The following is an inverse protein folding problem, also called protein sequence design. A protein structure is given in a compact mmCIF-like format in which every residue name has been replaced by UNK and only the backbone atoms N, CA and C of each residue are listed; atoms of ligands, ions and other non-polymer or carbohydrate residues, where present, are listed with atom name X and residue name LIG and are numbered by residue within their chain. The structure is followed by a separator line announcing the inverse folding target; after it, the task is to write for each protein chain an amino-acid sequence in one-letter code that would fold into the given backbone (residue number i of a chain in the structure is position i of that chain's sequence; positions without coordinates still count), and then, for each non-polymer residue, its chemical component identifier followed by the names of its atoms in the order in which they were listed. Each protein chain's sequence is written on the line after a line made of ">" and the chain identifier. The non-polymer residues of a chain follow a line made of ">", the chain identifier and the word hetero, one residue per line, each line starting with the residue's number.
data_IF_607592321345
#
_entry.id   IF_607592321345
#
_cell.length_a   1.000
_cell.length_b   1.000
_cell.length_c   1.000
_cell.angle_alpha   90.00
_cell.angle_beta   90.00
_cell.angle_gamma   90.00
#
_symmetry.space_group_name_H-M   'P 1'
#
loop_
_entity.id
_entity.type
_entity.pdbx_description
1 polymer ?
#
# COMPACT_ATOMS: atom_id res chain seq x y z
N UNK A 1 39.49 -27.47 33.07
CA UNK A 1 39.30 -26.07 33.26
C UNK A 1 40.29 -25.19 32.90
N UNK A 2 39.78 -24.05 32.15
CA UNK A 2 38.54 -23.63 32.47
C UNK A 2 38.89 -22.44 30.60
N UNK A 3 37.89 -21.96 30.23
CA UNK A 3 37.75 -20.60 29.29
C UNK A 3 38.71 -20.63 27.90
N UNK A 4 38.38 -20.49 26.54
CA UNK A 4 38.19 -19.50 25.81
C UNK A 4 37.91 -17.87 26.16
N UNK A 5 37.90 -17.04 25.67
CA UNK A 5 39.03 -16.47 24.16
C UNK A 5 38.92 -15.39 24.06
N UNK A 6 39.06 -14.62 22.84
CA UNK A 6 38.95 -13.50 21.86
C UNK A 6 39.93 -12.90 21.37
N UNK A 7 39.47 -12.40 19.93
CA UNK A 7 40.03 -11.41 19.04
C UNK A 7 40.61 -12.03 17.97
N UNK A 8 39.87 -12.38 16.69
CA UNK A 8 39.39 -10.77 15.97
C UNK A 8 39.22 -11.15 14.27
N UNK A 9 37.76 -11.01 14.08
CA UNK A 9 37.47 -11.33 12.31
C UNK A 9 36.58 -9.96 12.33
N UNK A 10 36.87 -8.88 11.30
CA UNK A 10 36.09 -7.75 10.85
C UNK A 10 35.06 -8.07 10.39
N UNK A 11 33.55 -7.93 10.56
CA UNK A 11 32.58 -7.79 10.02
C UNK A 11 32.46 -7.13 8.57
N UNK A 12 32.48 -8.02 7.47
CA UNK A 12 32.35 -7.38 6.50
C UNK A 12 30.89 -6.20 6.29
N UNK A 13 30.48 -5.25 5.62
CA UNK A 13 29.60 -4.62 4.92
C UNK A 13 28.75 -5.39 4.81
N UNK A 14 27.67 -5.05 5.61
CA UNK A 14 25.92 -5.57 5.21
C UNK A 14 25.41 -4.86 4.67
N UNK A 15 25.06 -5.23 3.27
CA UNK A 15 24.26 -4.21 2.50
C UNK A 15 22.67 -5.37 2.52
N UNK A 16 22.34 -4.53 4.20
CA UNK A 16 20.86 -4.34 4.59
C UNK A 16 20.12 -3.54 3.35
N UNK A 17 19.14 -4.40 2.69
CA UNK A 17 17.90 -4.24 1.52
C UNK A 17 17.06 -3.76 2.70
N UNK A 18 17.07 -2.31 3.68
CA UNK A 18 15.60 -2.05 4.40
C UNK A 18 14.99 -2.60 3.78
N UNK A 19 13.81 -3.17 4.62
CA UNK A 19 12.17 -3.21 4.85
C UNK A 19 11.44 -2.73 3.72
N UNK A 20 10.50 -3.12 3.54
CA UNK A 20 9.51 -2.93 2.84
C UNK A 20 9.03 -1.37 3.88
N UNK A 21 8.84 -0.61 3.49
CA UNK A 21 8.39 0.38 3.68
C UNK A 21 6.83 0.53 3.72
N UNK A 22 6.08 -0.10 4.54
CA UNK A 22 4.55 0.25 4.39
C UNK A 22 4.46 2.00 5.22
N UNK A 23 4.72 2.47 3.07
CA UNK A 23 4.50 3.34 2.80
C UNK A 23 3.19 3.74 3.47
N UNK A 24 2.84 4.20 4.87
CA UNK A 24 1.23 5.29 5.28
C UNK A 24 1.90 6.03 3.87
N UNK A 25 0.60 6.34 3.03
CA UNK A 25 0.92 7.27 1.50
C UNK A 25 -0.40 7.95 2.71
N UNK A 26 0.07 8.88 3.06
CA UNK A 26 -0.18 9.74 3.72
C UNK A 26 -0.41 10.52 3.17
N UNK A 27 -1.88 10.37 1.57
CA UNK A 27 -2.87 11.73 0.85
C UNK A 27 -2.14 12.94 1.11
N UNK A 28 -1.13 13.70 0.32
CA UNK A 28 -0.35 14.90 0.72
C UNK A 28 -1.15 15.74 0.20
N UNK A 29 -2.31 15.71 -0.84
CA UNK A 29 -3.23 16.68 -1.07
C UNK A 29 -4.55 16.86 0.18
N UNK A 30 -4.74 15.80 0.56
CA UNK A 30 -5.69 15.58 2.01
C UNK A 30 -4.91 16.65 2.81
N UNK A 31 -3.19 16.60 3.10
CA UNK A 31 -2.98 17.25 4.12
C UNK A 31 -2.69 18.75 3.74
N UNK A 32 -2.56 19.52 2.16
CA UNK A 32 -2.56 20.16 1.58
C UNK A 32 -4.00 21.22 1.71
N UNK A 33 -5.09 20.22 1.32
CA UNK A 33 -6.46 21.10 1.81
C UNK A 33 -6.50 21.50 2.73
N UNK A 34 -6.30 20.25 3.73
CA UNK A 34 -6.69 20.64 5.50
C UNK A 34 -5.78 21.43 5.80
N UNK A 35 -4.45 22.34 5.60
CA UNK A 35 -3.90 23.19 5.71
C UNK A 35 -4.80 24.65 5.16
N UNK A 36 -5.15 24.04 3.85
CA UNK A 36 -5.92 25.61 2.95
C UNK A 36 -6.72 25.95 4.04
N UNK A 37 -7.44 24.90 4.89
CA UNK A 37 -9.24 25.48 5.28
C UNK A 37 -9.08 25.75 7.05
N UNK A 38 -7.60 25.14 7.38
CA UNK A 38 -7.00 25.60 8.57
C UNK A 38 -6.74 27.32 8.53
N UNK A 39 -5.62 27.47 7.65
CA UNK A 39 -5.21 28.89 7.30
C UNK A 39 -6.69 29.79 6.96
N UNK A 40 -7.63 29.18 6.05
CA UNK A 40 -8.97 30.46 5.45
C UNK A 40 -9.95 30.06 6.94
N UNK A 41 -9.61 29.06 7.83
CA UNK A 41 -10.44 29.60 8.98
C UNK A 41 -9.82 30.98 9.87
N UNK A 42 -8.81 30.41 9.95
CA UNK A 42 -7.93 31.12 10.61
C UNK A 42 -8.14 32.93 10.42
N UNK A 43 -7.85 33.40 8.92
CA UNK A 43 -7.80 34.53 8.32
C UNK A 43 -9.60 35.50 8.70
N UNK A 44 -10.59 34.41 8.22
CA UNK A 44 -11.48 34.59 8.14
C UNK A 44 -11.99 35.16 9.81
N UNK A 45 -11.81 34.15 10.59
CA UNK A 45 -12.16 34.71 12.30
C UNK A 45 -11.39 36.03 12.57
N UNK A 46 -9.90 36.10 12.43
CA UNK A 46 -9.27 37.11 12.25
C UNK A 46 -10.09 38.43 11.65
N UNK A 47 -9.77 38.40 10.55
CA UNK A 47 -10.88 39.57 9.90
C UNK A 47 -12.05 39.81 10.70
N UNK A 48 -12.91 38.88 10.74
CA UNK A 48 -14.08 38.99 11.18
C UNK A 48 -14.10 39.67 12.81
N UNK A 49 -13.11 39.19 13.64
CA UNK A 49 -13.11 40.24 15.07
C UNK A 49 -12.36 41.31 14.78
N UNK A 50 -11.37 41.45 13.68
CA UNK A 50 -10.46 43.14 13.37
C UNK A 50 -11.89 43.60 13.08
N UNK A 51 -12.98 43.33 12.01
CA UNK A 51 -13.76 43.91 11.96
C UNK A 51 -15.30 44.66 13.11
N UNK A 52 -15.07 43.17 13.87
CA UNK A 52 -15.72 43.84 15.20
C UNK A 52 -15.47 44.67 16.24
N UNK A 53 -13.79 44.40 16.23
CA UNK A 53 -13.36 45.52 17.41
C UNK A 53 -13.61 47.28 16.44
N UNK A 54 -12.88 47.39 15.88
CA UNK A 54 -12.96 48.71 15.06
C UNK A 54 -14.49 49.11 14.98
N UNK A 55 -15.66 48.16 14.87
CA UNK A 55 -16.94 49.09 14.79
C UNK A 55 -17.71 49.26 16.49
N UNK A 56 -17.21 48.18 16.98
CA UNK A 56 -18.17 47.74 18.57
C UNK A 56 -16.85 47.54 19.71
N UNK A 57 -16.36 48.11 19.40
CA UNK A 57 -14.97 47.93 20.67
C UNK A 57 -15.56 48.88 21.98
N UNK A 58 -16.05 49.65 21.80
CA UNK A 58 -16.28 50.45 23.10
C UNK A 58 -17.76 49.82 24.13
N UNK A 59 -18.74 48.64 23.41
CA UNK A 59 -19.37 48.40 23.77
C UNK A 59 -19.45 47.42 24.89
N UNK A 60 -20.48 47.33 25.83
CA UNK A 60 -20.02 46.32 27.08
C UNK A 60 -20.42 44.81 26.62
N UNK A 61 -20.97 44.14 25.26
CA UNK A 61 -20.87 42.77 25.24
C UNK A 61 -19.11 42.72 24.34
N UNK A 62 -18.59 43.66 24.02
CA UNK A 62 -16.92 43.65 23.10
C UNK A 62 -16.28 42.18 24.37
N UNK A 63 -16.09 42.49 25.09
CA UNK A 63 -15.29 40.99 26.02
C UNK A 63 -15.72 40.13 25.99
N UNK A 64 -17.12 39.80 25.67
CA UNK A 64 -17.76 38.89 25.68
C UNK A 64 -17.95 37.97 24.25
N UNK A 65 -17.52 38.93 23.58
CA UNK A 65 -17.48 38.33 21.97
C UNK A 65 -15.72 38.03 21.66
N UNK A 66 -14.78 38.45 22.45
CA UNK A 66 -13.44 38.04 22.00
C UNK A 66 -12.85 37.26 22.93
N UNK A 67 -14.25 36.89 23.53
CA UNK A 67 -13.51 35.76 24.66
C UNK A 67 -14.18 34.29 24.23
N UNK A 68 -15.63 34.26 23.41
CA UNK A 68 -15.93 33.61 22.76
C UNK A 68 -15.11 32.83 21.54
N UNK A 69 -14.98 34.38 20.91
CA UNK A 69 -13.80 33.77 19.54
C UNK A 69 -12.53 33.38 19.74
N UNK A 70 -11.94 33.37 21.38
CA UNK A 70 -10.68 32.84 21.93
C UNK A 70 -11.25 30.92 22.19
N UNK A 71 -11.97 31.20 23.05
CA UNK A 71 -12.65 29.92 23.16
C UNK A 71 -12.76 28.91 21.86
N UNK A 72 -13.14 29.69 20.74
CA UNK A 72 -13.40 29.21 19.42
C UNK A 72 -12.10 28.75 18.76
N UNK A 73 -11.21 29.72 18.88
CA UNK A 73 -9.93 28.94 18.15
C UNK A 73 -9.13 27.73 19.07
N UNK A 74 -9.40 27.99 20.31
CA UNK A 74 -8.80 26.84 21.13
C UNK A 74 -9.34 25.81 20.68
N UNK A 75 -10.90 25.57 20.75
CA UNK A 75 -11.45 24.65 20.22
C UNK A 75 -10.79 23.85 18.90
N UNK A 76 -11.06 24.81 17.58
CA UNK A 76 -10.58 24.32 16.94
C UNK A 76 -9.32 23.86 16.73
N UNK A 77 -8.49 24.57 17.13
CA UNK A 77 -7.24 24.07 17.26
C UNK A 77 -7.04 22.63 18.25
N UNK A 78 -7.59 22.26 19.13
CA UNK A 78 -7.73 20.91 20.05
C UNK A 78 -8.62 20.29 19.39
N UNK A 79 -8.91 20.18 17.67
CA UNK A 79 -9.58 19.21 16.71
C UNK A 79 -8.37 18.42 16.25
N UNK A 80 -9.71 17.26 16.30
CA UNK A 80 -8.77 15.95 16.09
C UNK A 80 -7.52 15.71 14.66
N UNK A 81 -7.57 17.06 14.05
CA UNK A 81 -6.50 17.19 12.99
C UNK A 81 -5.28 16.24 12.52
N UNK A 82 -4.93 15.39 13.52
CA UNK A 82 -3.59 14.83 14.03
C UNK A 82 -3.32 13.74 13.39
N UNK A 83 -3.86 13.34 12.20
CA UNK A 83 -3.51 11.81 11.42
C UNK A 83 -4.78 10.78 11.42
N UNK A 84 -6.21 10.64 12.19
CA UNK A 84 -7.13 9.77 11.32
C UNK A 84 -7.43 10.00 10.35
N UNK A 85 -7.61 9.19 9.22
CA UNK A 85 -8.77 9.64 7.47
C UNK A 85 -10.07 9.34 7.94
N UNK A 86 -10.25 10.72 7.63
CA UNK A 86 -11.68 11.56 7.95
C UNK A 86 -12.65 10.56 7.57
N UNK A 87 -12.59 9.55 6.19
CA UNK A 87 -13.86 8.60 6.34
C UNK A 87 -13.18 7.58 5.87
N UNK A 88 -13.23 6.04 6.36
CA UNK A 88 -12.84 4.90 6.29
C UNK A 88 -13.44 4.59 4.55
N UNK A 89 -11.94 3.52 4.38
CA UNK A 89 -12.91 3.02 2.71
C UNK A 89 -14.21 2.69 3.33
N UNK A 90 -15.13 2.79 1.94
CA UNK A 90 -16.50 2.09 2.35
C UNK A 90 -16.25 0.66 2.50
N UNK A 91 -16.72 -0.09 2.85
CA UNK A 91 -17.14 -1.38 3.58
C UNK A 91 -17.45 -1.44 1.98
N UNK A 92 -16.99 -3.31 1.74
CA UNK A 92 -18.15 -3.39 0.28
C UNK A 92 -19.12 -3.94 0.96
N UNK A 93 -20.49 -3.39 0.83
CA UNK A 93 -21.88 -3.70 0.93
C UNK A 93 -22.13 -2.64 2.03
N UNK A 94 -21.84 -1.91 2.38
CA UNK A 94 -22.04 -0.69 3.79
C UNK A 94 -22.18 0.18 4.02
N UNK A 95 -22.67 0.86 4.78
CA UNK A 95 -23.27 2.39 4.98
C UNK A 95 -22.22 3.17 5.62
N UNK A 96 -22.16 4.42 5.60
CA UNK A 96 -20.39 4.93 5.91
C UNK A 96 -20.81 5.01 7.65
N UNK A 97 -19.78 4.15 8.32
CA UNK A 97 -20.16 4.48 10.07
C UNK A 97 -19.99 5.76 10.57
N UNK A 98 -20.77 5.92 11.69
CA UNK A 98 -20.19 7.15 12.48
C UNK A 98 -19.38 7.27 13.17
N UNK A 99 -18.50 8.69 13.08
CA UNK A 99 -17.54 8.52 14.18
C UNK A 99 -17.47 8.67 15.15
N UNK A 100 -16.62 8.55 15.96
CA UNK A 100 -16.58 8.52 17.32
C UNK A 100 -17.16 9.39 18.36
N UNK A 101 -17.57 9.32 18.84
CA UNK A 101 -18.53 10.48 19.90
C UNK A 101 -17.48 11.68 20.25
N UNK A 102 -16.09 11.53 20.37
CA UNK A 102 -15.30 12.42 20.78
C UNK A 102 -15.49 13.47 19.39
N UNK A 103 -15.57 13.59 18.08
CA UNK A 103 -15.29 13.84 17.07
C UNK A 103 -16.72 14.76 17.26
N UNK A 104 -17.80 13.74 17.42
CA UNK A 104 -19.31 14.55 17.29
C UNK A 104 -19.46 15.89 18.73
N UNK A 105 -18.83 15.25 19.54
CA UNK A 105 -18.70 16.54 20.78
C UNK A 105 -18.24 17.62 20.45
N UNK A 106 -16.95 17.47 19.76
CA UNK A 106 -15.89 18.42 19.22
C UNK A 106 -16.39 19.59 18.08
N UNK A 107 -17.52 18.87 17.07
CA UNK A 107 -17.90 19.61 15.84
C UNK A 107 -19.37 20.08 16.82
N UNK A 108 -20.10 19.67 18.00
CA UNK A 108 -21.20 20.24 18.55
C UNK A 108 -20.50 21.17 18.95
N UNK A 109 -19.56 21.32 19.67
CA UNK A 109 -19.41 22.27 21.01
C UNK A 109 -18.72 23.64 19.92
N UNK A 110 -17.66 23.16 18.57
CA UNK A 110 -17.42 24.25 17.52
C UNK A 110 -18.61 25.14 17.26
N UNK A 111 -19.31 24.30 16.53
CA UNK A 111 -20.98 24.77 15.97
C UNK A 111 -21.60 25.56 17.23
N UNK A 112 -21.94 24.90 18.48
CA UNK A 112 -22.58 25.77 19.42
C UNK A 112 -21.77 27.27 19.77
N UNK A 113 -20.50 27.24 19.95
CA UNK A 113 -19.95 28.25 20.05
C UNK A 113 -19.89 29.44 19.20
N UNK A 114 -19.53 28.60 17.79
CA UNK A 114 -19.57 29.81 16.50
C UNK A 114 -21.25 30.32 16.71
N UNK A 115 -22.12 29.49 16.69
CA UNK A 115 -23.90 29.63 17.00
C UNK A 115 -24.13 30.91 17.58
N UNK A 116 -23.37 31.14 18.61
CA UNK A 116 -23.68 32.20 19.62
C UNK A 116 -22.63 33.40 19.40
N UNK A 117 -21.41 32.99 18.90
CA UNK A 117 -20.97 34.73 18.26
C UNK A 117 -21.28 34.88 17.17
N UNK A 118 -22.24 34.21 15.80
CA UNK A 118 -22.96 34.79 14.98
C UNK A 118 -24.19 35.24 15.67
N UNK A 119 -24.87 35.00 16.84
CA UNK A 119 -26.07 35.53 17.21
C UNK A 119 -25.44 37.01 17.55
N UNK A 120 -24.28 37.18 18.49
CA UNK A 120 -23.77 38.26 19.14
C UNK A 120 -22.98 39.66 18.09
N UNK A 121 -22.63 38.99 16.75
CA UNK A 121 -22.20 39.35 16.25
C UNK A 121 -22.06 38.66 14.54
N UNK A 122 -23.01 39.33 13.94
CA UNK A 122 -23.38 38.53 12.32
C UNK A 122 -22.43 38.18 11.22
N UNK A 123 -21.06 39.44 11.70
CA UNK A 123 -19.76 39.12 10.69
C UNK A 123 -18.73 38.19 11.38
N UNK A 124 -19.66 37.42 12.13
CA UNK A 124 -18.55 35.95 12.47
C UNK A 124 -19.48 34.91 11.50
N UNK A 125 -20.19 35.34 10.70
CA UNK A 125 -21.18 34.33 9.44
C UNK A 125 -19.98 33.52 8.48
N UNK A 126 -18.94 34.62 7.91
CA UNK A 126 -18.15 34.01 6.96
C UNK A 126 -17.14 32.62 7.64
N UNK A 127 -17.02 32.73 8.80
CA UNK A 127 -16.42 31.24 9.44
C UNK A 127 -17.12 30.41 9.03
N UNK A 128 -18.52 30.47 8.64
CA UNK A 128 -19.29 28.97 8.21
C UNK A 128 -18.50 28.12 7.21
N UNK A 129 -17.74 28.89 6.21
CA UNK A 129 -17.05 28.14 5.01
C UNK A 129 -16.66 26.81 5.37
N UNK A 130 -14.86 27.44 6.31
CA UNK A 130 -14.32 25.63 7.40
C UNK A 130 -15.37 25.20 7.90
N UNK A 131 -16.45 25.57 8.79
CA UNK A 131 -17.15 25.12 9.53
C UNK A 131 -18.22 24.25 8.68
N UNK A 132 -18.57 24.02 7.39
CA UNK A 132 -19.39 23.45 6.00
C UNK A 132 -18.19 22.04 5.66
N UNK A 133 -16.99 22.48 5.32
CA UNK A 133 -16.17 21.53 5.07
C UNK A 133 -15.56 20.52 6.52
N UNK A 134 -15.90 21.25 7.61
CA UNK A 134 -15.80 20.31 8.64
C UNK A 134 -16.61 19.42 9.07
N UNK A 135 -17.58 19.56 8.65
CA UNK A 135 -19.11 19.34 8.58
C UNK A 135 -19.16 18.18 8.16
N UNK A 136 -18.84 18.42 6.53
CA UNK A 136 -18.55 17.19 5.33
C UNK A 136 -17.80 16.43 5.16
N UNK A 137 -16.67 16.69 6.18
CA UNK A 137 -15.42 16.02 6.42
C UNK A 137 -15.69 15.04 7.70
N UNK A 138 -16.67 15.41 8.25
CA UNK A 138 -16.24 14.49 9.91
C UNK A 138 -17.99 13.43 9.93
N UNK A 139 -18.73 13.84 9.25
CA UNK A 139 -20.21 13.43 9.25
C UNK A 139 -20.38 12.71 8.45
N UNK A 140 -21.46 11.25 8.10
CA UNK A 140 -22.03 10.47 6.93
C UNK A 140 -22.97 11.63 6.48
N UNK A 141 -22.75 11.40 4.55
CA UNK A 141 -23.25 12.61 3.55
C UNK A 141 -24.67 12.92 4.39
N UNK A 142 -25.60 12.01 4.39
CA UNK A 142 -26.75 12.62 5.19
C UNK A 142 -27.15 13.79 6.30
N UNK A 143 -26.37 13.53 7.09
CA UNK A 143 -26.44 14.30 8.14
C UNK A 143 -25.59 15.21 7.77
N UNK A 144 -24.32 15.47 7.11
CA UNK A 144 -23.32 16.79 7.05
C UNK A 144 -24.79 17.61 6.01
N UNK A 145 -25.18 17.28 4.94
CA UNK A 145 -26.06 17.87 4.17
C UNK A 145 -27.19 18.06 5.28
N UNK A 146 -27.73 17.80 6.00
CA UNK A 146 -28.85 18.46 6.99
C UNK A 146 -28.18 19.52 7.69
N UNK A 147 -27.17 19.19 8.38
CA UNK A 147 -26.33 20.31 9.14
C UNK A 147 -25.62 21.67 8.51
N UNK A 148 -25.13 21.16 7.18
CA UNK A 148 -24.99 22.33 6.36
C UNK A 148 -25.87 23.21 5.93
N UNK A 149 -27.26 22.51 5.62
CA UNK A 149 -28.52 23.04 5.37
C UNK A 149 -29.40 23.87 6.62
N UNK A 150 -29.01 23.42 8.13
CA UNK A 150 -29.13 24.25 9.43
C UNK A 150 -28.37 24.84 9.59
N UNK A 151 -27.41 25.58 9.48
CA UNK A 151 -26.36 25.57 9.50
C UNK A 151 -26.71 27.34 8.26
N UNK A 152 -26.73 27.29 7.08
CA UNK A 152 -27.43 28.26 6.24
C UNK A 152 -28.36 28.60 6.25
N UNK A 153 -29.66 28.22 7.20
CA UNK A 153 -30.53 28.94 7.47
C UNK A 153 -30.35 29.52 8.53
N UNK A 154 -29.94 28.90 9.73
CA UNK A 154 -29.27 29.90 10.72
C UNK A 154 -28.50 31.22 10.22
N UNK A 155 -27.56 31.30 9.14
CA UNK A 155 -26.79 32.24 8.98
C UNK A 155 -27.91 33.31 8.35
N UNK A 156 -28.69 32.95 7.21
CA UNK A 156 -29.79 33.86 6.63
C UNK A 156 -30.62 34.23 7.89
N UNK A 157 -30.98 33.69 9.17
CA UNK A 157 -32.08 34.26 9.66
C UNK A 157 -31.13 35.31 10.53
N UNK A 158 -29.90 34.95 11.15
CA UNK A 158 -29.20 36.09 11.75
C UNK A 158 -28.88 36.96 11.01
N UNK A 159 -28.54 37.17 9.40
CA UNK A 159 -28.53 38.23 9.06
C UNK A 159 -29.56 39.18 8.74
N UNK A 160 -30.66 38.45 8.26
CA UNK A 160 -31.87 39.33 7.91
C UNK A 160 -32.31 40.06 9.19
N UNK A 161 -32.21 39.73 11.00
CA UNK A 161 -32.99 40.12 11.41
C UNK A 161 -31.68 41.84 12.35
N UNK A 162 -31.00 41.50 11.18
CA UNK A 162 -29.34 42.52 11.57
C UNK A 162 -29.97 43.34 10.52
N UNK A 163 -30.44 43.06 9.23
CA UNK A 163 -30.13 43.74 7.85
C UNK A 163 -31.66 44.76 8.15
N UNK A 164 -31.38 46.23 8.02
CA UNK A 164 -32.43 47.66 7.95
C UNK A 164 -33.06 47.61 6.89
N UNK A 165 -32.20 46.90 5.44
CA UNK A 165 -33.17 46.68 3.92
C UNK A 165 -32.75 45.09 3.65
N UNK A 166 -33.81 44.59 2.90
CA UNK A 166 -33.96 43.01 2.54
C UNK A 166 -32.93 43.41 1.16
N UNK A 167 -31.79 43.00 1.33
CA UNK A 167 -30.62 42.97 -0.35
C UNK A 167 -30.73 41.59 -0.09
N UNK A 168 -30.86 41.20 -1.69
CA UNK A 168 -30.92 39.79 -2.40
C UNK A 168 -29.81 39.10 -1.79
N UNK A 169 -28.51 39.79 -2.31
CA UNK A 169 -27.02 39.43 -1.50
C UNK A 169 -26.89 38.31 -0.08
N UNK A 170 -27.83 38.92 0.93
CA UNK A 170 -28.11 38.43 2.14
C UNK A 170 -28.31 37.09 2.21
N UNK A 171 -29.50 36.61 1.38
CA UNK A 171 -29.92 35.16 1.46
C UNK A 171 -28.95 34.27 0.26
N UNK A 172 -29.17 35.19 -0.99
CA UNK A 172 -27.89 34.15 -2.19
C UNK A 172 -27.06 34.13 -1.26
N UNK A 173 -25.77 34.88 -0.65
CA UNK A 173 -24.55 34.40 -0.26
C UNK A 173 -24.06 33.34 0.07
N UNK A 174 -25.19 33.27 1.53
CA UNK A 174 -24.42 32.00 2.48
C UNK A 174 -25.06 30.65 1.66
N UNK A 175 -26.20 30.75 1.05
CA UNK A 175 -26.76 29.67 0.27
C UNK A 175 -25.95 28.92 -1.44
N UNK A 176 -25.75 30.00 -1.79
CA UNK A 176 -24.48 29.85 -3.12
C UNK A 176 -23.25 29.21 -2.72
N UNK A 177 -22.17 29.52 -1.41
CA UNK A 177 -21.27 29.08 -0.59
C UNK A 177 -22.01 27.43 -0.12
N UNK A 178 -22.83 27.73 0.44
CA UNK A 178 -23.03 26.01 0.94
C UNK A 178 -23.08 25.43 -0.19
N UNK A 179 -24.00 25.50 -1.51
CA UNK A 179 -24.57 24.88 -2.66
C UNK A 179 -23.20 24.47 -3.25
N UNK A 180 -21.96 25.48 -3.62
CA UNK A 180 -20.82 25.35 -3.82
C UNK A 180 -19.80 23.86 -3.49
N UNK A 181 -19.42 24.80 -1.88
CA UNK A 181 -18.91 23.99 -0.99
C UNK A 181 -19.10 22.10 -0.78
N UNK A 182 -20.75 21.67 -0.92
CA UNK A 182 -21.44 20.99 -1.21
C UNK A 182 -21.29 20.22 -2.24
N UNK A 183 -21.67 20.60 -3.68
CA UNK A 183 -21.47 20.33 -4.76
C UNK A 183 -19.80 19.77 -4.77
N UNK A 184 -18.43 20.75 -5.07
CA UNK A 184 -17.42 20.16 -5.36
C UNK A 184 -17.06 19.21 -4.38
N UNK A 185 -17.16 19.35 -2.87
CA UNK A 185 -17.13 17.93 -1.90
C UNK A 185 -17.73 16.36 -2.70
N UNK A 186 -18.42 16.37 -3.39
CA UNK A 186 -19.20 15.86 -3.56
C UNK A 186 -18.84 15.06 -5.29
N UNK A 187 -18.55 15.91 -5.88
CA UNK A 187 -17.73 16.11 -7.25
C UNK A 187 -16.50 15.36 -6.66
N UNK A 188 -15.35 15.65 -5.89
CA UNK A 188 -14.57 15.19 -5.36
C UNK A 188 -14.14 13.72 -4.63
N UNK A 189 -15.04 13.52 -3.68
CA UNK A 189 -15.49 12.47 -3.51
C UNK A 189 -16.13 11.40 -4.40
N UNK A 190 -16.38 11.53 -5.71
CA UNK A 190 -17.33 10.56 -6.34
C UNK A 190 -16.06 10.59 -7.19
N UNK A 191 -14.71 11.80 -7.44
CA UNK A 191 -13.44 11.36 -8.84
C UNK A 191 -12.69 10.05 -7.94
N UNK A 192 -12.73 10.88 -6.19
CA UNK A 192 -11.39 9.63 -5.74
C UNK A 192 -11.85 8.41 -5.80
N UNK A 193 -13.45 8.21 -5.76
CA UNK A 193 -14.01 6.80 -5.90
C UNK A 193 -14.18 5.96 -6.89
N UNK A 194 -14.04 6.87 -8.19
CA UNK A 194 -13.75 6.46 -9.45
C UNK A 194 -12.18 5.97 -10.04
N UNK A 195 -11.30 6.47 -9.22
CA UNK A 195 -9.61 6.99 -9.37
C UNK A 195 -9.07 5.55 -8.39
N UNK A 196 -9.72 4.99 -7.49
CA UNK A 196 -9.33 3.93 -6.78
C UNK A 196 -9.91 3.09 -7.65
N UNK A 197 -10.90 2.81 -8.17
CA UNK A 197 -11.51 1.53 -8.57
C UNK A 197 -10.93 1.70 -10.25
N UNK A 198 -10.13 2.29 -10.64
CA UNK A 198 -9.55 2.38 -11.78
C UNK A 198 -7.73 1.56 -11.72
N UNK A 199 -7.26 2.25 -10.34
CA UNK A 199 -6.37 1.80 -9.93
C UNK A 199 -6.45 0.06 -9.47
N UNK A 200 -7.47 -0.08 -8.71
CA UNK A 200 -7.25 -1.84 -8.38
C UNK A 200 -7.65 -2.67 -9.14
N UNK A 201 -8.24 -2.35 -10.58
CA UNK A 201 -8.41 -2.57 -11.65
C UNK A 201 -7.40 -2.66 -12.44
N UNK A 202 -6.34 -1.99 -12.33
CA UNK A 202 -5.07 -1.89 -12.94
C UNK A 202 -4.18 -2.65 -12.63
N UNK A 203 -3.98 -3.06 -11.05
CA UNK A 203 -3.12 -3.60 -10.62
C UNK A 203 -3.62 -5.12 -10.36
N UNK A 204 -4.88 -5.14 -10.83
CA UNK A 204 -5.45 -6.91 -10.90
C UNK A 204 -5.21 -6.96 -12.16
N UNK A 205 -5.10 -5.96 -13.23
CA UNK A 205 -4.96 -6.63 -14.92
C UNK A 205 -3.47 -7.23 -14.52
N UNK A 206 -2.30 -6.19 -14.39
CA UNK A 206 -0.97 -6.28 -14.25
C UNK A 206 -0.83 -7.77 -13.56
N UNK A 207 -1.81 -7.94 -12.48
CA UNK A 207 -1.18 -9.51 -11.75
C UNK A 207 -1.18 -10.68 -12.46
N UNK A 208 -2.22 -10.51 -13.35
CA UNK A 208 -2.87 -11.41 -14.00
C UNK A 208 -2.18 -11.63 -15.69
N UNK A 209 -2.13 -10.47 -16.08
CA UNK A 209 -0.78 -10.32 -17.11
C UNK A 209 0.69 -11.09 -16.49
N UNK A 210 1.15 -10.50 -15.35
CA UNK A 210 2.68 -11.72 -15.04
C UNK A 210 1.87 -12.70 -14.27
N UNK A 211 1.09 -13.16 -13.91
CA UNK A 211 0.50 -14.84 -13.88
C UNK A 211 0.80 -15.43 -15.09
N UNK A 212 -0.07 -14.59 -16.43
CA UNK A 212 0.24 -15.60 -17.90
C UNK A 212 1.36 -15.22 -18.05
N UNK A 213 2.15 -14.17 -18.57
CA UNK A 213 3.96 -13.99 -18.75
C UNK A 213 4.92 -15.34 -18.59
N UNK A 214 4.54 -15.43 -16.70
CA UNK A 214 5.33 -16.59 -16.16
C UNK A 214 4.62 -18.24 -16.28
N UNK A 215 3.68 -18.09 -17.08
CA UNK A 215 3.29 -19.36 -17.34
C UNK A 215 3.97 -19.45 -19.15
N UNK A 216 3.29 -18.59 -19.77
CA UNK A 216 3.81 -18.49 -21.44
C UNK A 216 5.39 -19.02 -21.14
N UNK A 217 6.60 -18.03 -20.56
CA UNK A 217 7.70 -18.07 -19.97
C UNK A 217 7.98 -19.59 -19.68
N UNK A 218 7.57 -20.26 -18.54
CA UNK A 218 7.50 -21.73 -18.25
C UNK A 218 7.51 -22.61 -19.53
N UNK A 219 6.75 -22.16 -20.07
CA UNK A 219 6.29 -23.31 -21.15
C UNK A 219 7.25 -22.80 -22.63
N UNK A 220 7.87 -22.11 -22.65
CA UNK A 220 8.86 -21.27 -23.82
C UNK A 220 10.17 -22.15 -23.61
N UNK A 221 10.39 -22.32 -22.28
CA UNK A 221 11.25 -23.29 -21.62
C UNK A 221 11.72 -24.02 -21.26
N UNK A 222 10.58 -24.70 -21.52
CA UNK A 222 10.31 -26.39 -21.49
C UNK A 222 10.36 -26.66 -22.81
N UNK A 223 10.00 -26.01 -23.45
CA UNK A 223 9.88 -26.22 -24.89
C UNK A 223 11.42 -26.12 -25.57
N UNK A 224 12.04 -24.96 -25.59
CA UNK A 224 13.47 -24.56 -25.53
C UNK A 224 14.66 -26.03 -24.89
N UNK A 225 13.80 -26.14 -23.91
CA UNK A 225 15.00 -27.60 -23.07
C UNK A 225 14.82 -28.69 -23.56
N UNK A 226 13.54 -29.12 -24.43
CA UNK A 226 13.24 -30.23 -25.11
C UNK A 226 13.80 -30.32 -26.37
N UNK A 227 14.16 -29.50 -27.23
CA UNK A 227 14.44 -29.22 -28.24
C UNK A 227 16.46 -29.45 -28.12
N UNK A 228 16.83 -29.00 -27.15
CA UNK A 228 18.13 -29.08 -26.80
C UNK A 228 18.57 -30.31 -26.23
N UNK A 229 17.85 -31.23 -25.46
CA UNK A 229 17.71 -32.36 -25.32
C UNK A 229 17.41 -33.74 -26.62
N UNK A 230 16.86 -33.21 -27.29
CA UNK A 230 16.62 -33.80 -28.68
C UNK A 230 17.70 -33.83 -29.54
N UNK A 231 18.24 -32.83 -29.58
CA UNK A 231 19.44 -32.28 -30.32
C UNK A 231 21.00 -32.92 -29.87
N UNK A 232 21.28 -32.98 -28.56
CA UNK A 232 21.89 -33.67 -28.17
C UNK A 232 21.99 -35.21 -28.07
N UNK A 233 20.83 -35.85 -27.79
CA UNK A 233 20.51 -37.29 -27.89
C UNK A 233 20.72 -37.67 -29.45
N UNK A 234 20.22 -36.80 -29.96
CA UNK A 234 20.31 -37.15 -32.06
C UNK A 234 21.65 -37.51 -32.19
N UNK A 235 22.41 -36.05 -31.63
CA UNK A 235 24.28 -36.08 -31.93
C UNK A 235 25.02 -37.43 -31.81
N UNK A 236 24.36 -37.48 -30.35
CA UNK A 236 24.63 -38.77 -29.39
C UNK A 236 24.84 -40.28 -30.28
N UNK A 237 23.64 -40.10 -30.63
CA UNK A 237 22.95 -41.43 -31.40
C UNK A 237 24.06 -41.56 -32.85
N UNK A 238 24.37 -40.29 -33.75
CA UNK A 238 24.47 -40.74 -34.66
C UNK A 238 26.19 -41.41 -34.60
N UNK A 239 27.12 -40.39 -33.78
CA UNK A 239 28.21 -40.68 -33.11
C UNK A 239 28.35 -41.92 -33.40
N UNK A 240 27.72 -42.73 -32.23
CA UNK A 240 27.59 -44.25 -31.55
C UNK A 240 27.31 -44.86 -33.28
N UNK A 241 26.41 -44.64 -33.77
CA UNK A 241 25.88 -45.25 -35.70
C UNK A 241 27.06 -45.33 -36.18
N UNK A 242 28.21 -44.25 -35.84
CA UNK A 242 29.24 -44.30 -37.04
C UNK A 242 30.51 -44.51 -36.28
N UNK A 243 30.27 -45.26 -35.02
CA UNK A 243 31.40 -46.16 -34.29
C UNK A 243 31.28 -47.65 -34.64
N UNK A 244 29.66 -47.90 -34.76
CA UNK A 244 29.34 -49.45 -34.90
C UNK A 244 29.63 -49.78 -36.46
N UNK A 245 29.32 -48.42 -37.25
CA UNK A 245 29.36 -48.76 -38.82
C UNK A 245 31.22 -49.23 -38.91
N UNK A 246 31.99 -48.26 -38.18
CA UNK A 246 33.34 -48.45 -38.14
C UNK A 246 33.98 -49.98 -38.07
N UNK A 247 33.12 -50.31 -36.89
CA UNK A 247 33.96 -51.29 -35.99
C UNK A 247 33.09 -52.79 -37.29
N UNK A 248 32.20 -52.47 -37.80
CA UNK A 248 31.56 -53.88 -39.06
C UNK A 248 32.62 -53.64 -39.93
N UNK A 249 32.87 -52.56 -40.42
CA UNK A 249 34.43 -52.47 -41.72
C UNK A 249 35.56 -53.39 -41.19
N UNK A 250 35.95 -53.75 -40.33
CA UNK A 250 37.25 -53.64 -39.88
C UNK A 250 37.04 -54.99 -38.98
N UNK A 251 35.77 -55.29 -38.97
CA UNK A 251 35.83 -56.52 -38.44
C UNK A 251 36.18 -58.12 -38.51
N UNK A 252 36.51 -58.31 -39.98
CA UNK A 252 37.55 -59.31 -39.87
C UNK A 252 39.11 -58.78 -40.57
N UNK A 253 39.00 -57.72 -40.76
CA UNK A 253 40.51 -57.24 -41.08
C UNK A 253 41.35 -56.84 -40.18
N UNK A 254 40.75 -56.15 -39.10
CA UNK A 254 41.30 -55.50 -37.50
C UNK A 254 40.88 -55.38 -36.71
N UNK A 255 40.49 -56.79 -35.94
CA UNK A 255 39.64 -57.52 -35.00
C UNK A 255 39.53 -56.69 -33.37
N UNK A 256 40.79 -56.11 -33.52
CA UNK A 256 41.53 -55.27 -32.17
C UNK A 256 40.69 -53.88 -32.49
N UNK A 257 41.01 -53.35 -33.62
CA UNK A 257 40.17 -52.12 -34.03
C UNK A 257 39.15 -52.00 -33.89
N UNK A 258 38.45 -52.85 -34.35
CA UNK A 258 37.02 -53.61 -34.27
C UNK A 258 36.33 -53.28 -32.97
N UNK A 259 37.33 -54.04 -31.89
CA UNK A 259 36.77 -54.05 -30.73
C UNK A 259 36.87 -52.46 -29.81
N UNK A 260 37.75 -51.53 -30.25
CA UNK A 260 38.06 -50.76 -30.15
C UNK A 260 36.81 -49.88 -29.96
N UNK A 261 36.54 -49.65 -31.65
CA UNK A 261 35.36 -48.73 -32.05
C UNK A 261 34.07 -49.32 -31.13
N UNK A 262 33.52 -50.82 -30.93
CA UNK A 262 32.66 -50.76 -30.30
C UNK A 262 32.52 -50.71 -28.74
N UNK A 263 33.64 -50.90 -27.69
CA UNK A 263 34.23 -50.33 -26.73
C UNK A 263 33.43 -48.67 -25.95
N UNK A 264 34.23 -47.96 -27.85
CA UNK A 264 33.82 -46.14 -27.58
C UNK A 264 32.67 -45.90 -27.76
N UNK A 265 31.93 -46.88 -28.56
CA UNK A 265 30.22 -47.14 -28.33
C UNK A 265 29.91 -47.34 -27.44
N UNK A 266 29.97 -48.23 -26.76
CA UNK A 266 29.40 -48.50 -25.33
C UNK A 266 29.29 -47.59 -24.68
N UNK A 267 30.58 -46.62 -24.54
CA UNK A 267 31.29 -45.86 -23.31
C UNK A 267 30.21 -44.68 -23.45
N UNK A 268 30.04 -44.46 -25.16
CA UNK A 268 29.31 -43.24 -25.55
C UNK A 268 27.61 -43.38 -25.08
N UNK A 269 27.24 -44.59 -25.03
CA UNK A 269 26.00 -45.02 -24.66
C UNK A 269 25.63 -44.54 -23.19
N UNK A 270 26.84 -45.47 -22.39
CA UNK A 270 26.55 -45.02 -20.74
C UNK A 270 26.44 -43.73 -20.66
N UNK A 271 27.89 -42.61 -21.11
CA UNK A 271 27.59 -41.34 -21.01
C UNK A 271 26.26 -40.88 -21.02
N UNK A 272 25.29 -41.14 -22.29
CA UNK A 272 24.40 -40.67 -23.22
C UNK A 272 23.19 -40.61 -22.16
N UNK A 273 23.34 -42.03 -21.99
CA UNK A 273 22.06 -42.10 -20.26
C UNK A 273 22.05 -42.24 -19.43
N UNK A 274 23.01 -41.51 -18.71
CA UNK A 274 23.26 -41.04 -17.52
C UNK A 274 22.57 -39.95 -18.04
N UNK A 275 23.28 -38.83 -18.74
CA UNK A 275 23.04 -37.52 -18.85
C UNK A 275 21.42 -37.32 -19.44
N UNK A 276 20.97 -37.87 -19.92
CA UNK A 276 19.33 -37.95 -20.62
C UNK A 276 18.75 -38.58 -18.87
N UNK A 277 19.13 -39.04 -18.05
CA UNK A 277 18.10 -39.57 -16.68
C UNK A 277 18.55 -38.31 -15.95
N UNK A 278 20.20 -37.80 -15.41
CA UNK A 278 19.79 -36.33 -14.91
C UNK A 278 19.23 -35.70 -15.63
N UNK A 279 18.87 -34.91 -16.86
CA UNK A 279 17.89 -34.21 -17.44
C UNK A 279 15.86 -34.37 -16.76
N UNK A 280 16.18 -35.48 -16.61
CA UNK A 280 14.72 -36.55 -16.27
C UNK A 280 14.85 -36.03 -15.00
N UNK A 281 15.31 -36.45 -13.79
CA UNK A 281 15.41 -35.86 -13.12
C UNK A 281 15.85 -34.65 -12.31
N UNK A 282 15.92 -33.30 -13.15
CA UNK A 282 16.60 -31.94 -12.93
C UNK A 282 14.95 -31.47 -13.23
N UNK A 283 14.21 -31.78 -14.46
CA UNK A 283 13.47 -31.46 -14.69
C UNK A 283 11.93 -32.09 -13.81
N UNK A 284 11.74 -32.97 -12.90
CA UNK A 284 11.22 -33.58 -12.19
C UNK A 284 11.73 -33.51 -10.81
N UNK A 285 11.90 -32.82 -9.75
CA UNK A 285 12.65 -32.94 -8.70
C UNK A 285 11.75 -33.55 -7.56
N UNK A 286 12.11 -34.79 -7.65
CA UNK A 286 11.01 -36.07 -7.01
C UNK A 286 11.14 -35.31 -4.87
N UNK A 287 12.08 -34.45 -4.98
CA UNK A 287 11.99 -34.21 -3.61
C UNK A 287 11.34 -32.64 -3.33
N UNK A 288 10.82 -31.99 -4.73
CA UNK A 288 10.09 -30.89 -4.46
C UNK A 288 8.77 -31.51 -4.14
N UNK A 289 8.13 -32.54 -5.74
CA UNK A 289 6.85 -33.03 -5.26
C UNK A 289 6.21 -33.78 -4.03
N UNK A 290 7.44 -34.30 -3.15
CA UNK A 290 7.07 -34.65 -2.35
C UNK A 290 5.95 -34.01 -0.63
N UNK A 291 6.39 -32.68 -1.16
CA UNK A 291 5.70 -31.53 -0.64
C UNK A 291 6.45 -31.15 0.35
N UNK A 292 7.55 -31.25 0.95
CA UNK A 292 8.38 -30.40 1.83
C UNK A 292 8.76 -29.30 1.58
N UNK A 293 8.18 -28.81 0.69
CA UNK A 293 8.95 -26.83 0.01
C UNK A 293 10.56 -27.12 -0.18
N UNK A 294 10.75 -26.00 -0.85
CA UNK A 294 11.99 -25.86 -1.23
C UNK A 294 13.30 -26.01 -0.05
N UNK A 295 13.07 -26.06 1.21
CA UNK A 295 14.04 -25.83 2.67
C UNK A 295 14.18 -27.48 2.74
N UNK A 296 13.03 -28.25 2.80
CA UNK A 296 13.34 -30.15 2.41
C UNK A 296 14.02 -30.47 1.46
N UNK A 297 14.19 -30.56 0.51
CA UNK A 297 14.58 -30.20 -1.01
C UNK A 297 15.75 -30.50 -0.58
N UNK A 298 16.45 -28.80 0.09
CA UNK A 298 17.63 -28.28 -0.41
C UNK A 298 18.53 -29.14 0.86
N UNK A 299 17.91 -29.35 2.08
CA UNK A 299 18.30 -29.62 3.27
C UNK A 299 18.67 -31.79 2.69
N UNK A 300 17.90 -32.30 1.78
CA UNK A 300 17.95 -33.67 1.27
C UNK A 300 19.22 -33.71 0.17
N UNK A 301 19.06 -32.73 -0.22
CA UNK A 301 20.20 -32.26 -1.72
C UNK A 301 21.82 -32.38 -0.85
N UNK A 302 21.93 -31.74 0.41
CA UNK A 302 22.88 -31.61 0.89
C UNK A 302 23.32 -32.67 1.60
N UNK A 303 22.26 -33.91 2.43
CA UNK A 303 22.84 -34.84 3.05
C UNK A 303 23.32 -35.54 1.66
N UNK A 304 22.99 -35.81 0.70
CA UNK A 304 23.24 -36.89 -0.14
C UNK A 304 24.68 -36.33 -1.01
N UNK A 305 25.00 -35.21 -0.95
CA UNK A 305 26.46 -34.80 -1.60
C UNK A 305 27.08 -34.60 -0.21
N UNK A 306 26.84 -34.95 0.66
CA UNK A 306 28.13 -34.67 2.13
C UNK A 306 28.54 -36.23 2.07
N UNK A 307 29.86 -36.31 1.32
CA UNK A 307 30.81 -37.74 1.57
C UNK A 307 31.86 -37.22 2.57
N UNK A 308 32.83 -38.35 2.69
CA UNK A 308 33.90 -38.16 3.61
C UNK A 308 34.92 -36.71 2.99
N UNK A 309 35.08 -36.60 2.39
CA UNK A 309 35.75 -34.82 1.97
C UNK A 309 35.01 -33.78 1.68
N UNK A 310 33.68 -33.86 1.87
CA UNK A 310 32.85 -32.77 1.84
C UNK A 310 31.59 -32.69 2.56
N UNK A 311 31.85 -31.62 3.11
CA UNK A 311 30.47 -31.24 4.21
C UNK A 311 29.75 -30.29 3.55
N UNK A 312 28.34 -30.02 3.21
CA UNK A 312 27.22 -29.27 2.76
C UNK A 312 26.56 -29.25 3.80
N UNK A 313 26.40 -27.95 4.45
CA UNK A 313 25.36 -27.36 5.12
C UNK A 313 24.43 -26.50 4.55
N UNK A 314 23.04 -26.58 4.70
CA UNK A 314 21.90 -25.65 4.56
C UNK A 314 21.73 -24.90 5.65
N UNK A 315 21.40 -23.45 5.08
CA UNK A 315 21.02 -22.83 6.86
C UNK A 315 19.76 -22.01 5.60
N UNK A 316 18.38 -21.88 6.47
CA UNK A 316 17.25 -21.45 6.09
C UNK A 316 16.78 -20.31 6.59
N UNK A 317 17.36 -19.40 6.29
CA UNK A 317 16.43 -18.02 7.15
C UNK A 317 14.90 -18.12 7.19
N UNK A 318 14.36 -18.01 7.98
CA UNK A 318 12.47 -18.03 7.69
C UNK A 318 12.83 -16.48 8.51
N UNK A 319 11.74 -15.45 7.73
CA UNK A 319 11.77 -13.93 8.46
C UNK A 319 10.62 -14.29 9.29
N UNK A 320 10.10 -15.10 9.84
CA UNK A 320 8.74 -15.38 10.45
C UNK A 320 9.10 -15.32 12.05
N UNK A 321 10.36 -16.06 12.29
CA UNK A 321 10.74 -16.64 13.66
C UNK A 321 11.18 -15.21 14.21
N UNK A 322 11.33 -14.14 14.20
CA UNK A 322 12.19 -12.95 14.87
C UNK A 322 11.08 -12.15 16.13
N UNK A 323 9.59 -12.98 16.56
CA UNK A 323 9.08 -12.43 17.23
C UNK A 323 8.46 -12.60 18.24
N UNK A 324 9.39 -13.86 19.09
CA UNK A 324 9.47 -14.96 20.25
C UNK A 324 10.30 -14.91 20.93
N UNK A 325 11.10 -13.76 21.10
CA UNK A 325 12.32 -13.59 22.10
C UNK A 325 11.92 -12.53 22.62
N UNK A 326 10.42 -11.83 23.05
CA UNK A 326 10.73 -10.78 24.37
C UNK A 326 9.65 -11.02 25.51
N UNK A 327 10.11 -11.98 25.96
CA UNK A 327 8.88 -12.23 27.26
C UNK A 327 10.28 -12.08 28.52
N UNK A 328 10.78 -11.45 29.29
CA UNK A 328 11.39 -11.42 30.40
C UNK A 328 10.66 -12.36 31.63
N UNK A 329 11.38 -13.48 32.20
CA UNK A 329 10.75 -13.88 33.21
C UNK A 329 10.78 -12.94 34.61
N UNK A 330 9.56 -13.15 35.13
CA UNK A 330 9.16 -12.22 36.54
C UNK A 330 9.85 -13.45 37.59
#
# INVERSE_FOLDING_TARGET
>A
METAPAGSARPGRRCTVHAEERVRDVDPDARWLAAVMHVTFFLLLGSSMARFVQRHGGEVRAPWVIALAVVLVVLYAAGPSRGAPAVPPLPPGGRVPWPPVRRLIWLGAVVAVWAVLVELAPSFAWVAVPLFYAALRTLPPLAAYVLVGVLTVFVIIAQLTLARRFDLDTVVGPAAVATFATAIFVYMRRQAARQRSLIDDLVRTRRELAATERREGTLAERQRLSMEIHDTLAQGLSSQRMLLQAADRTWEADPDKARGHVRTAASIAEHNLAEARRFVHDLAPVDLARGGGLPEALRTLAARESDGGLTVRVRVEDPSAHDTALTPPA
#
